data_IF_541672300570
#
_entry.id   IF_541672300570
#
_cell.length_a   1.000
_cell.length_b   1.000
_cell.length_c   1.000
_cell.angle_alpha   90.00
_cell.angle_beta   90.00
_cell.angle_gamma   90.00
#
_symmetry.space_group_name_H-M   'P 1'
#
loop_
_entity.id
_entity.type
_entity.pdbx_description
1 polymer ?
#
# COMPACT_ATOMS: atom_id res chain seq x y z
N UNK A 1 33.23 -11.72 1.76
CA UNK A 1 32.50 -12.11 1.74
C UNK A 1 32.24 -12.96 0.21
N UNK A 2 32.40 -14.01 -0.04
CA UNK A 2 32.25 -14.88 -1.93
C UNK A 2 30.84 -15.03 -1.55
N UNK A 3 30.22 -14.50 -2.85
CA UNK A 3 28.90 -14.91 -3.11
C UNK A 3 28.88 -15.85 -4.13
N UNK A 4 28.91 -17.52 -4.22
CA UNK A 4 29.36 -18.08 -5.66
C UNK A 4 27.96 -18.61 -6.01
N UNK A 5 27.65 -18.53 -7.41
CA UNK A 5 26.49 -19.72 -7.69
C UNK A 5 27.23 -20.74 -8.52
N UNK A 6 26.41 -21.31 -7.95
CA UNK A 6 26.39 -22.72 -8.55
C UNK A 6 25.47 -23.54 -9.14
N UNK A 7 24.72 -22.81 -10.42
CA UNK A 7 23.58 -23.61 -10.51
C UNK A 7 22.07 -22.97 -10.10
N UNK A 8 21.45 -23.69 -9.68
CA UNK A 8 19.92 -23.40 -9.01
C UNK A 8 19.91 -22.99 -7.33
N UNK A 9 21.12 -23.22 -7.11
CA UNK A 9 21.30 -23.28 -5.73
C UNK A 9 22.67 -21.95 -5.26
N UNK A 10 21.60 -21.07 -4.71
CA UNK A 10 22.43 -20.04 -3.87
C UNK A 10 22.81 -20.39 -2.45
N UNK A 11 24.52 -20.35 -2.31
CA UNK A 11 25.57 -20.52 -1.00
C UNK A 11 26.18 -19.27 -0.80
N UNK A 12 25.94 -19.01 0.43
CA UNK A 12 26.28 -17.94 1.15
C UNK A 12 27.19 -18.52 2.43
N UNK A 13 28.71 -18.30 1.78
CA UNK A 13 29.47 -19.06 3.39
C UNK A 13 29.99 -17.89 3.73
N UNK A 14 29.50 -17.10 5.36
CA UNK A 14 29.78 -16.34 5.74
C UNK A 14 31.41 -16.77 7.34
N UNK A 15 32.40 -16.20 6.49
CA UNK A 15 34.12 -16.83 6.93
C UNK A 15 33.98 -15.33 8.00
N UNK A 16 34.21 -15.69 9.40
CA UNK A 16 34.26 -14.65 10.59
C UNK A 16 35.77 -14.72 11.22
N UNK A 17 35.95 -13.51 10.02
CA UNK A 17 37.75 -13.05 11.10
C UNK A 17 37.67 -12.40 11.91
N UNK A 18 38.48 -12.85 12.80
CA UNK A 18 38.58 -12.07 14.11
C UNK A 18 40.38 -11.32 14.28
N UNK A 19 40.05 -9.60 14.12
CA UNK A 19 41.36 -9.35 14.03
C UNK A 19 41.04 -7.90 15.26
N UNK A 20 41.07 -8.61 16.96
CA UNK A 20 42.01 -7.42 17.53
C UNK A 20 42.99 -8.77 18.45
N UNK A 21 44.56 -8.27 18.38
CA UNK A 21 45.25 -9.26 19.32
C UNK A 21 45.32 -8.27 20.26
N UNK A 22 45.35 -8.91 21.67
CA UNK A 22 45.88 -8.63 22.80
C UNK A 22 46.14 -9.55 23.26
N UNK A 23 47.65 -10.34 24.03
CA UNK A 23 47.29 -11.57 24.59
C UNK A 23 47.09 -12.86 23.83
N UNK A 24 48.43 -13.67 23.98
CA UNK A 24 48.25 -14.94 23.80
C UNK A 24 47.79 -16.02 24.62
N UNK A 25 47.17 -16.93 24.31
CA UNK A 25 46.47 -17.82 24.35
C UNK A 25 46.46 -18.22 23.32
N UNK A 26 46.75 -20.01 23.09
CA UNK A 26 46.46 -21.10 21.81
C UNK A 26 44.67 -21.00 22.40
N UNK A 27 43.45 -20.74 21.59
CA UNK A 27 42.89 -21.50 21.64
C UNK A 27 42.07 -21.89 20.19
N UNK A 28 42.29 -23.08 19.91
CA UNK A 28 41.38 -24.14 18.99
C UNK A 28 40.02 -23.63 18.42
N UNK A 29 40.23 -22.84 17.05
CA UNK A 29 39.08 -22.17 16.90
C UNK A 29 38.30 -23.18 15.75
N UNK A 30 37.00 -23.77 16.15
CA UNK A 30 36.55 -24.26 14.99
C UNK A 30 35.29 -23.92 14.57
N UNK A 31 35.46 -23.51 13.62
CA UNK A 31 34.70 -22.87 12.42
C UNK A 31 33.67 -23.28 12.62
N UNK A 32 32.32 -22.82 12.79
CA UNK A 32 31.10 -23.23 13.06
C UNK A 32 30.64 -22.77 11.16
N UNK A 33 30.38 -23.48 10.76
CA UNK A 33 29.44 -23.57 9.27
C UNK A 33 28.07 -23.57 9.44
N UNK A 34 27.29 -22.93 8.72
CA UNK A 34 25.90 -22.13 9.16
C UNK A 34 25.21 -22.20 7.77
N UNK A 35 25.05 -23.66 7.27
CA UNK A 35 24.75 -23.66 5.69
C UNK A 35 23.45 -23.29 5.73
N UNK A 36 22.37 -22.38 5.27
CA UNK A 36 21.13 -21.82 5.17
C UNK A 36 21.16 -22.20 4.13
N UNK A 37 20.04 -23.23 3.37
CA UNK A 37 19.31 -23.64 2.70
C UNK A 37 18.01 -23.23 2.17
N UNK A 38 17.96 -22.15 1.13
CA UNK A 38 16.55 -21.50 0.23
C UNK A 38 16.02 -22.43 -0.73
N UNK A 39 15.48 -23.24 -0.72
CA UNK A 39 14.35 -24.02 -2.29
C UNK A 39 13.52 -23.18 -2.89
N UNK A 40 13.67 -22.54 -3.90
CA UNK A 40 12.27 -21.99 -4.67
C UNK A 40 11.23 -22.90 -4.57
N UNK A 41 10.10 -22.61 -4.76
CA UNK A 41 8.67 -23.63 -4.25
C UNK A 41 8.72 -24.00 -6.00
N UNK A 42 8.03 -25.07 -6.31
CA UNK A 42 7.61 -24.95 -7.54
C UNK A 42 5.94 -24.28 -7.84
N UNK A 43 5.78 -24.55 -9.45
CA UNK A 43 4.92 -23.65 -9.58
C UNK A 43 3.38 -24.90 -9.25
N UNK A 44 4.02 -26.11 -9.30
CA UNK A 44 2.56 -27.44 -8.81
C UNK A 44 2.27 -26.57 -7.35
N UNK A 45 3.03 -26.46 -6.36
CA UNK A 45 3.10 -26.22 -5.12
C UNK A 45 1.89 -25.02 -5.34
N UNK A 46 2.23 -23.91 -5.86
CA UNK A 46 1.06 -22.72 -5.63
C UNK A 46 0.01 -22.68 -6.74
N UNK A 47 -0.21 -23.52 -7.00
CA UNK A 47 -1.61 -24.19 -7.82
C UNK A 47 -2.06 -24.66 -6.82
N UNK A 48 -1.91 -26.10 -6.15
CA UNK A 48 -2.24 -26.87 -5.16
C UNK A 48 -2.99 -25.98 -4.15
N UNK A 49 -1.93 -25.03 -4.02
CA UNK A 49 -2.24 -23.81 -2.57
C UNK A 49 -3.85 -22.75 -2.96
N UNK A 50 -3.61 -22.64 -4.67
CA UNK A 50 -4.76 -21.84 -4.74
C UNK A 50 -6.17 -22.27 -4.53
N UNK A 51 -6.23 -23.80 -5.08
CA UNK A 51 -7.37 -24.52 -5.09
C UNK A 51 -7.89 -24.80 -3.81
N UNK A 52 -6.41 -24.89 -2.71
CA UNK A 52 -7.84 -24.95 -0.81
C UNK A 52 -7.43 -23.84 -0.60
N UNK A 53 -7.35 -22.96 -1.01
CA UNK A 53 -8.09 -21.25 -0.36
C UNK A 53 -9.53 -21.01 -0.82
N UNK A 54 -9.88 -21.20 -2.04
CA UNK A 54 -11.24 -21.40 -2.34
C UNK A 54 -12.80 -22.31 -2.12
N UNK A 55 -12.07 -23.81 -1.14
CA UNK A 55 -12.60 -24.15 -0.58
C UNK A 55 -13.00 -24.25 0.29
N UNK A 56 -12.63 -23.12 1.17
CA UNK A 56 -12.98 -23.03 2.66
C UNK A 56 -13.92 -22.02 3.41
N UNK A 57 -14.82 -21.08 2.35
CA UNK A 57 -15.64 -20.14 2.37
C UNK A 57 -16.97 -20.35 1.79
N UNK A 58 -17.65 -21.35 2.07
CA UNK A 58 -18.96 -21.35 2.04
C UNK A 58 -20.13 -21.95 2.96
N UNK A 59 -20.14 -20.86 4.30
CA UNK A 59 -21.23 -21.62 4.93
C UNK A 59 -22.69 -21.16 4.04
N UNK A 60 -23.54 -22.15 4.62
CA UNK A 60 -25.08 -21.59 3.73
C UNK A 60 -25.70 -20.84 5.28
N UNK A 61 -25.49 -19.65 4.87
CA UNK A 61 -26.08 -18.27 5.51
C UNK A 61 -27.38 -19.17 5.00
N UNK A 62 -28.35 -19.92 5.72
CA UNK A 62 -30.16 -20.36 5.36
C UNK A 62 -30.66 -19.15 5.79
N UNK A 63 -30.71 -17.94 4.99
CA UNK A 63 -31.84 -17.33 5.32
C UNK A 63 -32.95 -17.89 4.81
N UNK A 64 -33.83 -18.22 5.50
CA UNK A 64 -35.45 -18.81 5.01
C UNK A 64 -36.11 -17.07 5.20
N UNK A 65 -36.35 -16.88 3.75
CA UNK A 65 -37.48 -15.98 3.23
C UNK A 65 -38.68 -16.79 3.15
N UNK A 66 -39.22 -16.13 4.10
CA UNK A 66 -40.85 -16.61 4.04
C UNK A 66 -41.72 -15.64 2.55
N UNK A 67 -42.22 -17.15 1.39
CA UNK A 67 -42.97 -16.30 0.46
C UNK A 67 -44.14 -15.44 0.84
N UNK A 68 -44.58 -14.88 1.08
CA UNK A 68 -45.94 -14.22 1.19
C UNK A 68 -46.38 -13.79 0.27
N UNK A 69 -47.01 -14.86 -0.36
CA UNK A 69 -47.66 -14.75 -1.45
C UNK A 69 -49.31 -13.41 -1.33
N UNK A 70 -48.49 -12.13 -1.15
CA UNK A 70 -49.79 -10.93 -1.72
C UNK A 70 -49.90 -11.02 -3.24
N UNK A 71 -51.34 -11.69 -3.80
CA UNK A 71 -51.77 -11.40 -4.90
C UNK A 71 -51.86 -9.83 -4.81
N UNK A 72 -51.16 -9.24 -4.76
CA UNK A 72 -51.80 -7.39 -5.67
C UNK A 72 -51.31 -6.94 -6.61
N UNK A 73 -52.33 -6.81 -7.66
CA UNK A 73 -52.02 -5.97 -9.02
C UNK A 73 -50.84 -4.94 -8.74
N UNK A 74 -49.77 -4.66 -9.65
CA UNK A 74 -48.36 -4.00 -9.39
C UNK A 74 -49.44 -3.32 -10.86
N UNK A 75 -50.35 -2.31 -10.24
CA UNK A 75 -50.28 -1.21 -11.28
C UNK A 75 -49.51 -0.38 -11.63
N UNK A 76 -48.66 -1.22 -12.93
CA UNK A 76 -47.62 -0.39 -13.30
C UNK A 76 -47.73 1.26 -13.67
N UNK A 77 -47.40 1.76 -12.73
CA UNK A 77 -47.10 3.29 -12.58
C UNK A 77 -46.26 3.64 -13.53
N UNK A 78 -46.33 4.42 -14.90
CA UNK A 78 -45.19 4.56 -15.43
C UNK A 78 -44.82 5.39 -14.63
N UNK A 79 -43.42 5.55 -14.37
CA UNK A 79 -42.17 6.40 -13.88
C UNK A 79 -42.80 7.69 -14.69
N UNK A 80 -43.30 8.66 -13.66
CA UNK A 80 -43.39 10.24 -13.94
C UNK A 80 -42.27 10.35 -14.95
N UNK A 81 -42.72 10.86 -16.66
CA UNK A 81 -41.81 11.20 -17.43
C UNK A 81 -41.28 12.64 -16.93
N UNK A 82 -40.44 12.55 -16.24
CA UNK A 82 -39.64 14.21 -15.74
C UNK A 82 -39.18 14.85 -17.00
N UNK A 83 -40.08 15.46 -17.41
CA UNK A 83 -40.05 16.31 -18.47
C UNK A 83 -38.88 17.47 -18.60
N UNK A 84 -37.55 16.61 -19.00
CA UNK A 84 -36.11 17.47 -18.73
C UNK A 84 -36.16 18.31 -20.00
N UNK A 85 -37.16 19.44 -19.36
CA UNK A 85 -37.38 20.93 -19.64
C UNK A 85 -35.78 21.59 -19.44
N UNK A 86 -34.49 21.08 -20.10
CA UNK A 86 -33.76 22.09 -19.98
C UNK A 86 -33.88 23.14 -20.50
N UNK A 87 -33.78 24.82 -19.59
CA UNK A 87 -33.93 25.68 -20.50
C UNK A 87 -32.88 26.23 -21.50
N UNK A 88 -32.63 25.31 -21.96
CA UNK A 88 -31.27 25.34 -22.60
C UNK A 88 -31.89 25.89 -24.80
N UNK A 89 -31.68 26.58 -25.30
CA UNK A 89 -31.92 26.60 -26.89
C UNK A 89 -31.90 25.67 -27.01
N UNK A 90 -32.38 25.26 -28.23
CA UNK A 90 -32.07 23.74 -28.89
C UNK A 90 -31.27 23.77 -29.84
N UNK A 91 -30.69 25.39 -30.23
CA UNK A 91 -29.27 25.20 -30.92
C UNK A 91 -27.96 24.94 -30.41
N UNK A 92 -28.03 24.99 -28.77
CA UNK A 92 -27.28 24.28 -27.57
C UNK A 92 -27.12 22.78 -27.24
N UNK A 93 -28.33 22.75 -26.96
CA UNK A 93 -28.59 21.16 -25.96
C UNK A 93 -28.99 20.11 -27.57
N UNK A 94 -29.42 20.21 -28.22
CA UNK A 94 -29.68 19.25 -29.10
C UNK A 94 -28.91 18.37 -29.57
N UNK A 95 -29.23 17.40 -29.52
CA UNK A 95 -28.24 16.02 -29.62
C UNK A 95 -27.34 16.21 -31.00
N UNK A 96 -28.33 16.68 -32.05
CA UNK A 96 -27.50 17.29 -33.59
C UNK A 96 -26.86 18.09 -33.72
N UNK A 97 -26.73 19.12 -32.90
CA UNK A 97 -26.16 20.08 -32.88
C UNK A 97 -24.48 19.91 -31.76
N UNK A 98 -25.26 18.90 -30.67
CA UNK A 98 -23.58 18.10 -30.35
C UNK A 98 -22.84 17.36 -31.37
N UNK A 99 -24.02 16.60 -31.89
CA UNK A 99 -22.93 15.51 -32.90
C UNK A 99 -22.72 16.33 -34.23
N UNK A 100 -23.21 17.57 -34.31
CA UNK A 100 -22.04 18.53 -35.41
C UNK A 100 -20.88 19.13 -35.42
N UNK A 101 -20.94 19.87 -34.05
CA UNK A 101 -20.01 20.59 -33.03
C UNK A 101 -18.91 19.49 -32.49
N UNK A 102 -19.44 18.29 -32.25
CA UNK A 102 -18.46 17.29 -31.68
C UNK A 102 -18.75 15.90 -31.95
N UNK A 103 -17.96 15.70 -32.90
CA UNK A 103 -18.02 14.24 -33.98
C UNK A 103 -17.38 13.58 -33.61
N UNK A 104 -18.04 12.06 -33.25
CA UNK A 104 -17.24 11.42 -32.76
C UNK A 104 -15.81 10.75 -33.04
N UNK A 105 -14.97 10.56 -32.50
CA UNK A 105 -13.34 10.07 -33.02
C UNK A 105 -13.60 9.09 -33.84
N UNK A 106 -12.64 9.00 -34.95
CA UNK A 106 -12.71 7.43 -36.04
C UNK A 106 -12.15 6.68 -34.55
N UNK A 107 -13.07 5.48 -34.69
CA UNK A 107 -12.53 4.47 -34.28
C UNK A 107 -11.30 3.22 -34.48
N UNK A 108 -10.14 3.68 -34.27
CA UNK A 108 -9.39 2.87 -34.25
C UNK A 108 -9.07 0.99 -33.92
N UNK A 109 -9.27 0.35 -34.55
CA UNK A 109 -9.09 -1.25 -34.31
C UNK A 109 -7.77 -1.70 -33.40
N UNK A 110 -7.46 -2.30 -32.55
CA UNK A 110 -6.77 -2.71 -31.47
C UNK A 110 -5.25 -3.25 -32.15
N UNK A 111 -5.45 -3.33 -33.82
CA UNK A 111 -4.31 -3.74 -34.14
C UNK A 111 -3.39 -2.74 -34.60
N UNK A 112 -4.28 -1.44 -35.45
CA UNK A 112 -3.96 -0.34 -35.39
C UNK A 112 -3.20 1.01 -33.88
N UNK A 113 -3.73 0.92 -33.00
CA UNK A 113 -3.53 1.51 -31.77
C UNK A 113 -3.64 0.52 -30.55
N UNK A 114 -2.69 -0.19 -30.51
CA UNK A 114 -2.26 -1.06 -29.29
C UNK A 114 -2.28 -0.17 -27.54
N UNK A 115 -2.38 0.71 -27.85
CA UNK A 115 -2.08 1.85 -26.66
C UNK A 115 -3.29 2.23 -26.32
N UNK A 116 -4.24 2.12 -27.07
CA UNK A 116 -5.71 2.62 -26.87
C UNK A 116 -5.37 4.51 -26.50
N UNK A 117 -4.44 5.01 -27.52
CA UNK A 117 -3.98 6.75 -27.41
C UNK A 117 -4.94 7.56 -27.92
N UNK A 118 -5.30 6.66 -29.23
CA UNK A 118 -6.18 7.57 -30.68
C UNK A 118 -5.03 7.84 -31.71
N UNK A 119 -4.46 7.43 -31.74
CA UNK A 119 -2.84 7.69 -32.82
C UNK A 119 -2.59 9.15 -31.93
N UNK A 120 -2.28 9.20 -30.66
CA UNK A 120 -1.06 10.44 -30.48
C UNK A 120 0.26 9.71 -30.27
N UNK A 121 1.13 11.21 -30.64
CA UNK A 121 2.33 10.90 -30.56
C UNK A 121 3.02 10.67 -29.10
N UNK A 122 3.35 9.67 -28.54
CA UNK A 122 3.37 9.07 -27.26
C UNK A 122 5.39 9.25 -27.16
N UNK A 123 5.79 10.52 -26.03
CA UNK A 123 7.24 10.39 -25.82
C UNK A 123 7.83 9.42 -25.65
N UNK A 124 9.21 9.31 -24.96
CA UNK A 124 9.69 8.21 -23.56
C UNK A 124 8.71 8.62 -22.60
N UNK A 125 8.33 7.53 -21.93
CA UNK A 125 7.99 8.12 -20.27
C UNK A 125 9.10 8.37 -19.35
N UNK A 126 9.64 9.74 -19.42
CA UNK A 126 11.01 10.11 -18.64
C UNK A 126 10.04 11.40 -18.00
N UNK A 127 10.39 11.52 -16.84
CA UNK A 127 9.90 12.27 -15.50
C UNK A 127 10.96 13.62 -15.82
N UNK A 128 10.15 15.26 -15.66
CA UNK A 128 10.84 16.36 -16.08
C UNK A 128 11.89 16.64 -15.10
N UNK A 129 11.90 16.13 -13.85
CA UNK A 129 12.86 16.09 -13.32
C UNK A 129 14.29 15.06 -13.67
N UNK A 130 14.36 15.01 -14.04
CA UNK A 130 15.27 14.42 -14.81
C UNK A 130 16.25 15.03 -15.86
N UNK A 131 15.33 15.98 -16.73
CA UNK A 131 15.83 16.97 -17.71
C UNK A 131 16.62 17.79 -17.39
N UNK A 132 17.65 18.02 -17.96
CA UNK A 132 19.00 19.03 -17.17
C UNK A 132 18.13 20.29 -16.62
N UNK A 133 18.61 20.54 -16.24
CA UNK A 133 18.09 21.49 -14.67
C UNK A 133 18.74 23.36 -15.24
N UNK A 134 20.13 23.06 -16.05
CA UNK A 134 20.34 24.14 -16.46
C UNK A 134 20.61 24.18 -18.00
N UNK A 135 19.73 23.64 -18.37
CA UNK A 135 19.02 24.04 -20.31
C UNK A 135 18.58 25.18 -20.25
N UNK A 136 18.10 26.09 -21.64
CA UNK A 136 17.65 27.10 -21.22
C UNK A 136 16.24 27.11 -22.01
N UNK A 137 15.35 26.55 -21.63
CA UNK A 137 14.11 26.13 -21.64
C UNK A 137 13.00 27.26 -21.91
N UNK A 138 12.25 27.08 -22.79
CA UNK A 138 10.99 28.33 -23.01
C UNK A 138 10.35 28.04 -22.09
N UNK A 139 9.83 27.25 -20.66
CA UNK A 139 9.07 27.30 -20.01
C UNK A 139 10.41 26.49 -19.06
N UNK A 140 11.14 27.26 -17.98
CA UNK A 140 11.97 27.15 -17.26
C UNK A 140 11.44 26.10 -15.69
N UNK A 141 10.30 26.63 -15.48
CA UNK A 141 9.59 25.95 -14.06
C UNK A 141 8.96 24.02 -14.53
N UNK A 142 8.47 24.03 -15.76
CA UNK A 142 8.42 22.87 -16.26
C UNK A 142 9.59 21.85 -16.95
N UNK A 143 10.56 23.12 -17.36
CA UNK A 143 11.70 22.46 -18.12
C UNK A 143 11.45 22.12 -19.49
N UNK A 144 10.48 22.76 -19.99
CA UNK A 144 9.55 22.58 -21.32
C UNK A 144 9.79 23.28 -22.35
N UNK A 145 10.20 23.26 -23.95
CA UNK A 145 10.14 23.96 -24.77
C UNK A 145 8.78 23.72 -25.69
N UNK A 146 8.63 24.73 -26.38
CA UNK A 146 7.37 25.04 -26.93
C UNK A 146 7.00 23.97 -28.20
N UNK A 147 5.92 23.22 -28.35
CA UNK A 147 5.39 22.74 -28.89
C UNK A 147 6.00 21.22 -29.14
N UNK A 148 7.01 20.64 -28.11
CA UNK A 148 7.34 19.50 -27.49
C UNK A 148 6.09 18.84 -27.72
N UNK A 149 5.65 17.02 -28.05
CA UNK A 149 4.74 16.29 -27.65
C UNK A 149 5.20 16.19 -25.94
N UNK A 150 3.67 16.21 -25.54
CA UNK A 150 3.93 15.94 -24.50
C UNK A 150 3.23 14.37 -24.49
N UNK A 151 3.77 13.60 -22.68
CA UNK A 151 3.42 12.45 -22.86
C UNK A 151 2.16 12.19 -22.16
N UNK A 152 1.49 10.99 -22.46
CA UNK A 152 -0.14 11.12 -22.08
C UNK A 152 -0.21 11.45 -20.25
N UNK A 153 0.44 10.86 -20.08
CA UNK A 153 1.14 10.75 -18.07
C UNK A 153 1.31 12.01 -17.87
N UNK A 154 1.37 13.13 -18.19
CA UNK A 154 2.23 14.43 -18.21
C UNK A 154 1.72 15.09 -16.94
N UNK A 155 1.12 14.81 -15.75
CA UNK A 155 -0.01 14.84 -14.60
C UNK A 155 1.16 14.34 -13.82
N UNK A 156 1.64 12.55 -13.99
CA UNK A 156 2.38 12.53 -12.71
C UNK A 156 4.00 12.28 -13.59
N UNK A 157 4.54 12.32 -14.62
CA UNK A 157 6.16 13.23 -15.23
C UNK A 157 5.84 14.34 -15.22
N UNK A 158 4.86 15.33 -14.38
CA UNK A 158 5.10 16.51 -14.39
C UNK A 158 6.26 16.86 -13.41
N UNK A 159 6.73 18.23 -13.27
CA UNK A 159 7.84 18.95 -12.32
C UNK A 159 7.09 18.69 -10.55
N UNK A 160 5.65 18.93 -10.87
CA UNK A 160 5.05 18.99 -9.71
C UNK A 160 4.89 17.38 -9.04
N UNK A 161 4.71 16.35 -10.03
CA UNK A 161 4.38 14.85 -9.16
C UNK A 161 5.30 14.29 -8.05
N UNK A 162 5.18 13.80 -7.32
CA UNK A 162 6.03 12.85 -6.61
C UNK A 162 7.33 12.71 -6.77
N UNK A 163 8.48 13.75 -5.80
CA UNK A 163 9.73 13.40 -6.43
C UNK A 163 10.18 11.81 -6.60
N UNK A 164 10.65 11.90 -7.70
CA UNK A 164 11.55 10.76 -8.00
C UNK A 164 13.08 10.20 -7.18
N UNK A 165 13.44 9.48 -6.81
CA UNK A 165 14.36 9.38 -5.89
C UNK A 165 15.71 8.40 -6.71
N UNK A 166 16.72 8.57 -7.14
CA UNK A 166 17.27 7.56 -8.30
C UNK A 166 18.66 6.85 -7.04
N UNK A 167 18.91 7.46 -5.64
CA UNK A 167 19.58 6.91 -4.73
C UNK A 167 19.41 5.48 -4.42
N UNK A 168 18.11 5.13 -4.28
CA UNK A 168 18.08 3.37 -4.20
C UNK A 168 16.75 3.41 -4.90
N UNK A 169 16.60 2.01 -4.98
CA UNK A 169 15.15 1.18 -5.41
C UNK A 169 14.25 1.23 -4.24
N UNK A 170 12.84 0.71 -5.15
CA UNK A 170 11.75 0.76 -4.30
C UNK A 170 12.07 -0.48 -2.90
N UNK A 171 12.57 -1.59 -3.24
CA UNK A 171 12.95 -2.93 -2.80
C UNK A 171 14.01 -2.80 -1.57
N UNK A 172 14.71 -2.22 -1.82
CA UNK A 172 16.09 -1.34 -0.79
C UNK A 172 15.57 -0.78 0.29
N UNK A 173 14.66 0.28 -0.66
CA UNK A 173 14.36 1.11 0.65
C UNK A 173 13.51 0.97 1.54
N UNK A 174 12.73 0.13 1.55
CA UNK A 174 11.59 -0.23 1.90
C UNK A 174 12.08 -1.47 3.09
N UNK A 175 13.49 -1.72 2.98
CA UNK A 175 14.29 -2.80 3.94
C UNK A 175 14.63 -1.60 5.02
N UNK A 176 15.30 -0.92 3.74
CA UNK A 176 15.97 -0.02 5.18
C UNK A 176 14.97 0.80 5.98
N UNK A 177 14.13 0.99 5.71
CA UNK A 177 12.85 1.67 6.20
C UNK A 177 12.54 0.63 7.24
N UNK A 178 11.47 -0.41 6.76
CA UNK A 178 11.12 -1.59 7.45
C UNK A 178 12.61 -2.36 8.63
N UNK A 179 13.92 -2.31 8.63
CA UNK A 179 14.46 -2.99 9.35
C UNK A 179 14.90 -1.38 10.55
N UNK A 180 14.64 -0.25 10.22
CA UNK A 180 14.67 0.49 11.47
C UNK A 180 13.45 0.82 12.10
N UNK A 181 12.14 0.54 11.73
CA UNK A 181 11.39 0.46 12.54
C UNK A 181 11.18 -0.87 13.15
N UNK A 182 11.57 -2.18 12.96
CA UNK A 182 11.70 -3.62 13.57
C UNK A 182 12.88 -3.12 14.35
N UNK A 183 13.63 -2.34 14.54
CA UNK A 183 14.67 -2.84 15.67
C UNK A 183 14.55 -1.88 16.50
N UNK A 184 14.02 -0.66 16.32
CA UNK A 184 13.14 0.66 16.87
C UNK A 184 11.89 0.10 17.89
N UNK A 185 11.11 -0.11 17.42
CA UNK A 185 9.52 -0.83 18.11
C UNK A 185 10.10 -2.40 18.77
N UNK A 186 11.10 -3.26 18.48
CA UNK A 186 11.64 -4.30 18.85
C UNK A 186 12.79 -3.90 20.02
N UNK A 187 13.33 -2.76 20.49
CA UNK A 187 14.23 -2.58 21.69
C UNK A 187 12.86 -1.84 22.71
N UNK A 188 12.06 -1.46 21.85
CA UNK A 188 11.19 -0.77 22.94
C UNK A 188 10.37 -1.47 23.41
N UNK A 189 10.22 -2.71 22.61
CA UNK A 189 9.15 -3.95 23.29
C UNK A 189 10.10 -4.36 24.02
N UNK A 190 11.02 -4.77 24.20
CA UNK A 190 11.84 -5.74 25.02
C UNK A 190 12.17 -4.37 26.49
N UNK A 191 12.61 -3.30 26.42
CA UNK A 191 12.57 -2.51 27.19
C UNK A 191 10.95 -2.67 28.34
N UNK A 192 10.44 -2.49 27.54
CA UNK A 192 8.76 -2.41 28.18
C UNK A 192 8.78 -4.09 28.97
N UNK A 193 9.17 -5.07 28.11
CA UNK A 193 8.66 -6.29 28.88
C UNK A 193 10.03 -6.74 30.29
N UNK A 194 11.08 -6.01 30.08
CA UNK A 194 12.11 -6.30 31.16
C UNK A 194 12.10 -4.96 32.12
N UNK A 195 11.31 -4.16 31.87
CA UNK A 195 11.65 -3.23 32.97
C UNK A 195 10.80 -3.64 33.97
N UNK A 196 11.51 -3.33 35.38
CA UNK A 196 10.89 -3.51 36.77
C UNK A 196 9.53 -2.53 36.90
N UNK A 197 8.53 -3.42 37.38
CA UNK A 197 7.66 -2.79 38.20
C UNK A 197 7.81 -1.50 39.04
N UNK A 198 6.94 -0.78 38.84
CA UNK A 198 6.65 0.32 39.61
C UNK A 198 7.52 0.50 40.70
N UNK A 199 8.63 1.25 41.56
CA UNK A 199 8.77 0.87 42.42
C UNK A 199 7.97 1.53 43.89
N UNK A 200 6.88 2.21 43.64
CA UNK A 200 5.65 2.59 44.25
C UNK A 200 4.36 2.37 44.26
N UNK A 201 3.69 1.68 45.34
CA UNK A 201 2.34 1.70 44.90
C UNK A 201 1.36 2.64 45.09
N UNK A 202 0.38 2.38 43.88
CA UNK A 202 -0.94 2.95 43.40
C UNK A 202 -0.93 4.23 44.24
N UNK A 203 -1.60 5.14 44.11
CA UNK A 203 -2.02 6.56 45.32
C UNK A 203 -3.52 5.72 45.25
N UNK A 204 -3.73 5.37 46.49
CA UNK A 204 -5.06 5.57 47.21
C UNK A 204 -5.46 6.29 47.75
N UNK A 205 -7.19 6.58 47.30
CA UNK A 205 -7.95 7.72 47.87
C UNK A 205 -8.92 6.64 48.82
N UNK A 206 -9.56 8.04 49.28
CA UNK A 206 -10.94 7.52 50.45
C UNK A 206 -12.51 7.29 49.83
N UNK A 207 -12.92 6.36 49.61
CA UNK A 207 -13.60 5.95 48.70
C UNK A 207 -13.79 5.87 47.31
N UNK A 208 -12.64 5.70 46.63
CA UNK A 208 -12.55 5.67 45.49
C UNK A 208 -12.06 6.63 44.86
N UNK A 209 -12.88 8.17 45.21
CA UNK A 209 -13.76 9.12 44.35
C UNK A 209 -14.54 9.25 44.10
N UNK A 210 -15.34 8.06 44.30
CA UNK A 210 -16.25 7.54 43.42
C UNK A 210 -17.70 8.50 43.38
N UNK A 211 -18.10 9.55 44.34
CA UNK A 211 -18.68 10.46 44.35
C UNK A 211 -18.28 11.68 43.45
N UNK A 212 -16.88 11.64 43.05
CA UNK A 212 -16.22 12.98 42.33
C UNK A 212 -16.34 12.45 40.53
N UNK A 213 -15.74 11.31 40.45
CA UNK A 213 -15.75 10.35 39.46
C UNK A 213 -17.09 10.24 38.50
N UNK A 214 -18.38 10.39 39.51
CA UNK A 214 -19.43 10.14 38.31
C UNK A 214 -20.34 9.60 38.80
N UNK A 215 -20.41 8.89 40.06
CA UNK A 215 -21.48 8.37 40.92
C UNK A 215 -21.21 6.13 40.81
N UNK A 216 -21.86 5.73 41.26
CA UNK A 216 -22.24 4.51 40.93
C UNK A 216 -22.49 3.57 39.55
N UNK A 217 -21.09 3.67 39.29
CA UNK A 217 -21.19 3.08 37.67
C UNK A 217 -20.09 3.69 36.82
N UNK A 218 -19.30 4.43 37.90
CA UNK A 218 -18.04 5.49 37.02
C UNK A 218 -16.64 4.13 37.36
N UNK A 219 -15.63 4.60 36.81
CA UNK A 219 -14.52 3.85 37.00
C UNK A 219 -14.10 4.48 38.08
N UNK A 220 -13.87 3.75 39.57
CA UNK A 220 -13.21 4.16 40.46
C UNK A 220 -12.19 4.36 40.49
N UNK A 221 -11.57 5.05 41.91
CA UNK A 221 -10.04 5.38 41.92
C UNK A 221 -9.31 4.21 43.00
N UNK A 222 -8.42 3.74 43.00
CA UNK A 222 -7.82 2.67 44.09
C UNK A 222 -8.02 3.29 45.42
N UNK A 223 -8.95 2.06 46.12
CA UNK A 223 -8.92 1.98 47.59
C UNK A 223 -8.31 1.11 48.22
N UNK A 224 -8.32 1.71 49.64
CA UNK A 224 -7.52 0.71 50.76
C UNK A 224 -8.15 -0.61 50.91
N UNK A 225 -7.60 -1.61 50.65
CA UNK A 225 -8.06 -2.81 50.45
C UNK A 225 -8.51 -3.30 49.51
N UNK A 226 -8.01 -2.63 48.10
CA UNK A 226 -7.97 -3.33 46.75
C UNK A 226 -7.12 -4.32 47.13
N UNK A 227 -6.87 -5.21 46.09
CA UNK A 227 -5.98 -6.35 45.49
C UNK A 227 -4.60 -5.37 44.88
N UNK A 228 -3.57 -6.31 45.62
CA UNK A 228 -2.09 -5.57 45.67
C UNK A 228 -1.84 -5.94 43.77
N UNK A 229 -1.21 -5.14 43.03
CA UNK A 229 -0.59 -5.05 41.35
C UNK A 229 0.51 -6.19 41.34
#
# INVERSE_FOLDING_TARGET
>A
HAVTWLGDQCRATLVYLPQASIGGQNLNTKALSLDIYFKKPSIVELVGRRIAIDSLKMLPQRIVRSSVLRSSLAAARPAPMVQRRAYLPTHYADKKTLDEKYPDPPTMTAAEDPGMNGGYINPPRVKRQHRDPYAQWWDPQERRNFGEPVHEDNDVLGIFSPWDYTWTTTGPGLIMIGTFVATFLGVCGIVYLNYPDRPSYPREFEGGLEKELGGPGAVRARTKGDEEP
#
